data_IF_469127631583
#
_entry.id   IF_469127631583
#
_cell.length_a   1.000
_cell.length_b   1.000
_cell.length_c   1.000
_cell.angle_alpha   90.00
_cell.angle_beta   90.00
_cell.angle_gamma   90.00
#
_symmetry.space_group_name_H-M   'P 1'
#
loop_
_entity.id
_entity.type
_entity.pdbx_description
1 polymer ?
#
# COMPACT_ATOMS: atom_id res chain seq x y z
N UNK A 1 11.95 2.35 8.54
CA UNK A 1 12.01 1.24 9.44
C UNK A 1 13.64 0.67 9.10
N UNK A 2 14.33 0.93 9.84
CA UNK A 2 15.49 -0.17 9.61
C UNK A 2 16.10 0.56 11.02
N UNK A 3 16.26 -0.68 12.01
CA UNK A 3 16.94 -0.74 13.28
C UNK A 3 15.91 0.09 14.41
N UNK A 4 15.06 -0.18 14.29
CA UNK A 4 13.95 0.98 15.33
C UNK A 4 14.18 -0.32 16.53
N UNK A 5 14.49 -0.17 17.33
CA UNK A 5 13.67 -0.81 18.54
C UNK A 5 12.74 -0.50 19.39
N UNK A 6 11.42 -1.35 19.36
CA UNK A 6 10.06 -0.87 20.16
C UNK A 6 10.13 -1.52 21.42
N UNK A 7 9.65 -0.25 22.68
CA UNK A 7 9.88 -0.90 23.80
C UNK A 7 7.80 -2.30 24.13
N UNK A 8 7.44 -2.06 23.00
CA UNK A 8 6.45 -3.12 23.38
C UNK A 8 5.80 -3.94 21.70
N UNK A 9 5.20 -4.57 21.89
CA UNK A 9 5.30 -5.29 20.41
C UNK A 9 3.76 -4.50 20.12
N UNK A 10 3.45 -3.81 20.55
CA UNK A 10 1.86 -2.96 20.23
C UNK A 10 2.89 -2.15 19.79
N UNK A 11 3.59 -1.39 20.28
CA UNK A 11 4.39 0.11 19.05
C UNK A 11 5.15 -0.61 18.03
N UNK A 12 5.26 -1.68 17.78
CA UNK A 12 5.73 -2.17 16.50
C UNK A 12 4.46 -2.30 15.74
N UNK A 13 4.19 -3.00 16.21
CA UNK A 13 2.79 -3.12 15.30
C UNK A 13 1.68 -1.75 14.73
N UNK A 14 2.17 -0.69 15.57
CA UNK A 14 1.50 0.28 15.00
C UNK A 14 2.06 1.00 13.83
N UNK A 15 3.69 0.99 13.98
CA UNK A 15 4.14 1.28 12.90
C UNK A 15 4.23 0.78 11.62
N UNK A 16 4.04 -0.85 11.76
CA UNK A 16 3.75 -1.85 10.90
C UNK A 16 2.49 -1.37 9.44
N UNK A 17 1.36 -0.90 10.53
CA UNK A 17 0.28 -0.18 10.58
C UNK A 17 0.52 0.66 9.22
N UNK A 18 1.17 1.70 9.89
CA UNK A 18 1.51 3.19 9.85
C UNK A 18 2.23 2.91 8.33
N UNK A 19 3.09 2.21 8.17
CA UNK A 19 3.67 2.38 6.83
C UNK A 19 3.27 1.28 6.08
N UNK A 20 2.01 0.31 6.38
CA UNK A 20 1.57 -0.36 5.11
C UNK A 20 0.31 0.49 4.66
N UNK A 21 -0.27 1.64 6.03
CA UNK A 21 -1.54 2.55 5.07
C UNK A 21 -0.31 4.19 4.46
N UNK A 22 0.37 4.17 4.31
CA UNK A 22 1.74 4.48 3.57
C UNK A 22 1.60 4.19 2.09
N UNK A 23 2.33 2.76 2.04
CA UNK A 23 3.02 2.09 1.66
C UNK A 23 1.68 1.84 0.37
N UNK A 24 0.68 1.29 0.72
CA UNK A 24 -0.33 1.46 0.07
C UNK A 24 -1.43 2.37 -0.90
N UNK A 25 -1.23 3.34 0.04
CA UNK A 25 -1.53 4.45 -0.45
C UNK A 25 -1.77 5.24 -1.19
N UNK A 26 0.12 5.92 -0.97
CA UNK A 26 1.04 6.67 -1.55
C UNK A 26 1.85 6.40 -2.22
N UNK A 27 2.90 5.20 -2.14
CA UNK A 27 4.13 4.63 -2.56
C UNK A 27 3.90 4.84 -4.01
N UNK A 28 4.47 5.73 -4.82
CA UNK A 28 4.98 5.42 -6.41
C UNK A 28 5.42 4.54 -6.37
N UNK A 29 5.18 3.64 -7.48
CA UNK A 29 6.42 2.62 -8.02
C UNK A 29 6.35 2.57 -9.45
N UNK A 30 7.34 2.31 -10.30
CA UNK A 30 8.06 2.46 -11.30
C UNK A 30 7.34 1.33 -12.44
N UNK A 31 6.95 0.27 -11.58
CA UNK A 31 6.68 -1.13 -12.13
C UNK A 31 4.81 -0.87 -12.77
N UNK A 32 4.34 -0.09 -11.53
CA UNK A 32 2.74 0.77 -11.52
C UNK A 32 2.48 1.90 -12.23
N UNK A 33 3.62 2.09 -13.30
CA UNK A 33 3.62 3.50 -14.01
C UNK A 33 3.43 4.60 -13.04
N UNK A 34 4.21 4.36 -12.16
CA UNK A 34 4.13 5.68 -11.18
C UNK A 34 3.08 5.83 -10.57
N UNK A 35 1.92 4.96 -10.23
CA UNK A 35 1.03 5.18 -9.35
C UNK A 35 1.13 4.14 -7.78
N UNK A 36 -0.11 4.30 -7.03
CA UNK A 36 0.33 3.46 -5.95
C UNK A 36 -0.41 2.24 -6.16
N UNK A 37 -0.51 1.46 -5.14
CA UNK A 37 -0.79 0.31 -5.22
C UNK A 37 -2.46 -0.04 -5.33
N UNK A 38 -3.23 0.57 -4.52
CA UNK A 38 -4.29 1.01 -4.26
C UNK A 38 -4.95 1.73 -5.35
N UNK A 39 -4.18 2.70 -6.25
CA UNK A 39 -4.90 3.39 -6.99
C UNK A 39 -4.43 2.19 -8.01
N UNK A 40 -3.64 1.45 -8.38
CA UNK A 40 -3.39 0.39 -9.53
C UNK A 40 -4.06 -0.79 -9.27
N UNK A 41 -5.08 -1.23 -8.38
CA UNK A 41 -6.24 -2.36 -7.75
C UNK A 41 -6.97 -1.62 -8.32
N UNK A 42 -7.60 -0.18 -8.03
CA UNK A 42 -8.97 0.42 -7.86
C UNK A 42 -8.91 0.40 -9.82
N UNK A 43 -7.77 0.85 -10.41
CA UNK A 43 -7.83 1.10 -12.27
C UNK A 43 -8.39 -1.00 -12.90
N UNK A 44 -7.77 -1.66 -12.04
CA UNK A 44 -7.67 -3.02 -12.24
C UNK A 44 -8.70 -3.32 -12.34
N UNK A 45 -9.56 -3.74 -11.08
CA UNK A 45 -11.24 -3.81 -10.86
C UNK A 45 -11.96 -3.09 -11.63
N UNK A 46 -11.83 -1.96 -11.95
CA UNK A 46 -12.84 -1.42 -12.96
C UNK A 46 -12.09 -1.67 -14.04
N UNK A 47 -11.44 -1.83 -14.72
CA UNK A 47 -11.16 -2.37 -16.20
C UNK A 47 -12.01 -3.85 -16.31
N UNK A 48 -11.73 -4.80 -15.00
CA UNK A 48 -12.76 -5.70 -15.27
C UNK A 48 -14.43 -6.18 -15.26
N UNK A 49 -14.89 -4.99 -14.51
CA UNK A 49 -16.17 -4.52 -14.84
C UNK A 49 -16.58 -4.00 -15.65
N UNK A 50 -16.00 -3.50 -16.65
CA UNK A 50 -16.04 -2.99 -18.29
C UNK A 50 -15.75 -4.12 -19.17
N UNK A 51 -15.21 -5.01 -18.88
CA UNK A 51 -14.92 -6.17 -20.07
C UNK A 51 -16.11 -7.26 -19.58
N UNK A 52 -16.74 -7.28 -18.50
CA UNK A 52 -18.22 -8.13 -18.08
C UNK A 52 -19.44 -7.67 -18.42
N UNK A 53 -19.34 -6.13 -18.77
CA UNK A 53 -20.33 -5.45 -19.48
C UNK A 53 -20.38 -6.04 -21.25
#
# INVERSE_FOLDING_TARGET
MHGRHFATRRAAMDEVIDWLGFYNARRLQSTLDYVSPMTFEKKWLAAQQGRAA
#
